data_IF_793774372459
#
_entry.id   IF_793774372459
#
_cell.length_a   1.000
_cell.length_b   1.000
_cell.length_c   1.000
_cell.angle_alpha   90.00
_cell.angle_beta   90.00
_cell.angle_gamma   90.00
#
_symmetry.space_group_name_H-M   'P 1'
#
loop_
_entity.id
_entity.type
_entity.pdbx_description
1 polymer ?
#
# COMPACT_ATOMS: atom_id res chain seq x y z
N UNK A 1 -4.32 -6.43 20.50
CA UNK A 1 -4.08 -6.28 19.41
C UNK A 1 -3.58 -4.60 19.72
N UNK A 2 -2.19 -4.25 19.10
CA UNK A 2 -1.88 -2.99 19.34
C UNK A 2 -2.19 -1.81 17.60
N UNK A 3 -3.26 -1.12 18.60
CA UNK A 3 -4.20 -0.45 17.49
C UNK A 3 -2.86 0.35 17.42
N UNK A 4 -2.10 0.29 15.73
CA UNK A 4 -1.70 1.30 15.37
C UNK A 4 -2.25 2.32 14.71
N UNK A 5 -2.50 3.66 15.55
CA UNK A 5 -3.40 4.90 15.44
C UNK A 5 -2.64 5.73 13.80
N UNK A 6 -1.40 5.49 13.04
CA UNK A 6 -1.31 5.82 12.32
C UNK A 6 -1.53 5.55 10.80
N UNK A 7 -1.52 3.84 10.98
CA UNK A 7 -2.52 3.04 9.25
C UNK A 7 -4.02 3.37 9.82
N UNK A 8 -4.29 3.41 10.55
CA UNK A 8 -5.84 3.76 10.96
C UNK A 8 -6.54 5.42 10.34
N UNK A 9 -5.09 6.08 11.00
CA UNK A 9 -5.31 7.49 10.49
C UNK A 9 -5.26 8.21 8.40
N UNK A 10 -4.18 7.44 8.66
CA UNK A 10 -4.00 7.31 7.19
C UNK A 10 -5.13 6.95 6.19
N UNK A 11 -5.70 5.88 6.71
CA UNK A 11 -6.96 5.03 6.22
C UNK A 11 -8.11 5.71 6.13
N UNK A 12 -8.26 6.55 7.23
CA UNK A 12 -9.44 7.22 7.53
C UNK A 12 -9.58 8.71 6.41
N UNK A 13 -8.45 9.31 5.89
CA UNK A 13 -8.10 10.15 4.96
C UNK A 13 -7.81 9.48 3.48
N UNK A 14 -7.85 8.40 3.03
CA UNK A 14 -7.89 7.60 2.25
C UNK A 14 -9.74 7.56 1.45
N UNK A 15 -9.68 7.70 0.28
CA UNK A 15 -10.81 7.40 -0.50
C UNK A 15 -10.74 6.28 -0.87
N UNK A 16 -11.79 5.76 -1.63
CA UNK A 16 -11.84 4.61 -2.43
C UNK A 16 -12.39 4.91 -4.29
N UNK A 17 -12.83 5.94 -3.85
CA UNK A 17 -13.35 6.49 -5.41
C UNK A 17 -12.41 7.60 -5.96
N UNK A 18 -11.38 8.08 -5.37
CA UNK A 18 -10.10 9.31 -5.84
C UNK A 18 -9.14 8.85 -6.34
N UNK A 19 -8.30 9.48 -7.54
CA UNK A 19 -7.38 8.57 -8.11
C UNK A 19 -6.35 9.68 -7.55
N UNK A 20 -5.22 8.46 -7.14
CA UNK A 20 -4.00 8.83 -6.55
C UNK A 20 -2.60 8.63 -7.03
N UNK A 21 -1.77 9.60 -7.40
CA UNK A 21 -0.58 9.02 -8.18
C UNK A 21 0.12 7.94 -7.58
N UNK A 22 0.72 6.92 -8.20
CA UNK A 22 1.41 5.71 -7.61
C UNK A 22 2.85 5.26 -8.60
N UNK A 23 3.38 4.42 -7.95
CA UNK A 23 4.53 4.33 -8.23
C UNK A 23 5.11 2.68 -8.81
N UNK A 24 4.57 1.89 -9.75
CA UNK A 24 5.00 0.42 -9.54
C UNK A 24 6.88 0.53 -9.35
N UNK A 25 7.50 -0.47 -9.14
CA UNK A 25 8.92 -0.36 -8.80
C UNK A 25 8.71 -1.99 -8.91
N UNK A 26 9.85 -2.01 -10.07
CA UNK A 26 9.69 -4.20 -10.44
C UNK A 26 11.29 -4.38 -10.77
N UNK A 27 12.45 -4.52 -9.94
CA UNK A 27 13.76 -4.54 -10.33
C UNK A 27 14.24 -3.42 -10.73
N UNK A 28 14.84 -3.29 -11.22
CA UNK A 28 15.00 -1.06 -12.49
C UNK A 28 14.04 -0.98 -13.01
N UNK A 29 12.62 -0.99 -13.03
CA UNK A 29 11.99 -0.39 -13.89
C UNK A 29 10.87 0.57 -12.78
N UNK A 30 10.81 1.71 -13.30
CA UNK A 30 9.77 2.02 -12.58
C UNK A 30 8.78 2.72 -13.53
N UNK A 31 7.33 2.84 -12.86
CA UNK A 31 6.47 2.93 -14.01
C UNK A 31 5.38 3.69 -13.20
N UNK A 32 5.31 5.14 -13.33
CA UNK A 32 4.14 6.00 -12.79
C UNK A 32 2.70 5.41 -13.25
N UNK A 33 2.07 5.43 -12.35
CA UNK A 33 0.76 5.12 -12.85
C UNK A 33 -0.67 6.15 -11.90
N UNK A 34 -1.98 6.46 -12.65
CA UNK A 34 -2.77 7.02 -11.45
C UNK A 34 -3.83 5.63 -11.05
N UNK A 35 -3.99 5.47 -9.55
CA UNK A 35 -5.26 4.51 -9.58
C UNK A 35 -6.04 4.98 -8.65
N UNK A 36 -7.10 3.83 -8.84
CA UNK A 36 -8.60 4.46 -7.61
C UNK A 36 -8.40 3.02 -7.06
N UNK A 37 -8.05 2.78 -5.43
CA UNK A 37 -8.43 1.89 -4.69
C UNK A 37 -9.68 0.97 -5.02
N UNK A 38 -11.02 1.52 -4.75
CA UNK A 38 -11.76 0.70 -5.52
C UNK A 38 -11.95 -0.56 -4.32
N UNK A 39 -12.69 -1.40 -4.65
CA UNK A 39 -12.87 -2.48 -4.19
C UNK A 39 -11.19 -3.26 -3.33
N UNK A 40 -10.26 -2.33 -3.66
CA UNK A 40 -9.11 -2.74 -2.69
C UNK A 40 -8.81 -2.00 -1.38
N UNK A 41 -9.82 -0.98 -1.26
CA UNK A 41 -9.88 -0.32 -0.42
C UNK A 41 -10.59 -1.02 1.10
N UNK A 42 -11.56 -2.06 0.68
CA UNK A 42 -12.72 -2.58 1.29
C UNK A 42 -11.53 -3.82 2.21
N UNK A 43 -11.01 -4.48 0.98
CA UNK A 43 -9.91 -5.00 1.29
C UNK A 43 -8.79 -4.63 2.48
N UNK A 44 -7.88 -3.29 2.21
CA UNK A 44 -7.39 -2.74 3.20
C UNK A 44 -7.92 -2.56 4.69
N UNK A 45 -9.13 -2.01 4.66
CA UNK A 45 -9.78 -2.41 6.08
C UNK A 45 -9.47 -3.03 7.24
N UNK A 46 -9.32 -4.56 6.25
CA UNK A 46 -9.34 -6.05 7.23
C UNK A 46 -8.13 -6.36 8.00
N UNK A 47 -6.66 -5.52 7.59
CA UNK A 47 -5.63 -5.79 7.68
C UNK A 47 -5.55 -6.64 8.88
N UNK A 48 -4.51 -7.44 9.57
CA UNK A 48 -3.63 -8.14 10.68
C UNK A 48 -2.49 -7.72 10.81
N UNK A 49 -1.61 -8.41 12.01
CA UNK A 49 -0.38 -8.08 12.92
C UNK A 49 0.39 -9.01 11.40
N UNK A 50 1.27 -8.60 11.69
CA UNK A 50 2.40 -9.65 10.99
C UNK A 50 2.78 -10.76 11.38
N UNK A 51 2.92 -11.08 12.74
CA UNK A 51 2.87 -12.73 12.95
C UNK A 51 2.46 -13.52 12.33
N UNK A 52 1.20 -13.11 12.18
CA UNK A 52 -0.12 -13.84 11.42
C UNK A 52 0.10 -14.70 9.94
N UNK A 53 1.07 -13.88 9.99
CA UNK A 53 1.60 -13.55 7.77
C UNK A 53 2.38 -14.67 7.36
N UNK A 54 1.56 -15.78 6.59
CA UNK A 54 3.26 -16.54 5.91
C UNK A 54 3.13 -15.54 4.62
N UNK A 55 4.24 -15.51 4.46
CA UNK A 55 4.83 -15.12 2.80
C UNK A 55 3.80 -15.44 1.59
N UNK A 56 2.98 -15.37 0.70
CA UNK A 56 2.47 -15.68 -0.01
C UNK A 56 3.20 -16.46 -1.11
N UNK A 57 2.59 -17.69 -1.73
CA UNK A 57 3.44 -18.44 -2.64
C UNK A 57 3.07 -17.96 -3.72
N UNK A 58 4.12 -18.07 -4.94
CA UNK A 58 4.32 -17.22 -5.80
C UNK A 58 5.75 -17.31 -6.37
N UNK A 59 6.00 -16.69 -7.19
CA UNK A 59 7.45 -16.68 -8.03
C UNK A 59 7.98 -15.39 -7.68
N UNK A 60 8.96 -15.59 -7.16
CA UNK A 60 9.57 -13.89 -6.47
C UNK A 60 10.00 -13.24 -7.80
N UNK A 61 10.46 -13.56 -8.91
CA UNK A 61 10.48 -13.00 -10.01
C UNK A 61 9.40 -11.87 -10.33
N UNK A 62 8.40 -12.18 -9.58
CA UNK A 62 7.34 -11.01 -9.93
C UNK A 62 6.74 -10.29 -8.59
N UNK A 63 7.72 -10.49 -7.58
CA UNK A 63 7.69 -9.11 -6.81
C UNK A 63 7.69 -8.11 -7.05
N UNK A 64 7.00 -6.77 -6.46
CA UNK A 64 7.06 -6.09 -7.14
C UNK A 64 7.07 -5.01 -5.60
N UNK A 65 7.19 -3.56 -5.89
CA UNK A 65 6.79 -2.59 -4.89
C UNK A 65 5.99 -1.42 -5.72
N UNK A 66 4.54 -1.47 -4.73
CA UNK A 66 3.38 -0.18 -5.29
C UNK A 66 3.87 0.90 -4.57
N UNK A 67 3.93 2.24 -4.75
CA UNK A 67 3.80 2.84 -3.76
C UNK A 67 2.68 3.92 -4.04
N UNK A 68 2.18 4.33 -3.41
CA UNK A 68 1.05 5.37 -3.32
C UNK A 68 0.62 6.25 -2.70
N UNK A 69 0.91 7.90 -3.18
CA UNK A 69 0.82 8.65 -2.81
C UNK A 69 -0.38 9.17 -2.40
N UNK A 70 -0.87 8.99 -1.09
CA UNK A 70 -2.43 9.29 -0.75
C UNK A 70 -2.32 10.61 0.12
N UNK A 71 -1.74 11.48 0.34
CA UNK A 71 -1.61 13.26 0.69
C UNK A 71 -0.51 13.66 0.81
N UNK A 72 -0.24 14.68 0.59
CA UNK A 72 1.20 15.57 -0.01
C UNK A 72 2.24 14.99 1.21
N UNK A 73 1.86 14.68 1.89
CA UNK A 73 2.97 13.58 3.18
C UNK A 73 2.65 12.27 3.60
N UNK A 74 2.26 11.70 3.28
CA UNK A 74 1.14 10.56 3.21
C UNK A 74 1.54 9.35 1.83
N UNK A 75 2.34 8.37 2.35
CA UNK A 75 2.58 7.19 1.23
C UNK A 75 2.21 5.58 1.81
N UNK A 76 1.47 5.49 0.85
CA UNK A 76 1.21 3.79 1.68
C UNK A 76 2.22 2.58 0.52
N UNK A 77 3.11 1.85 1.00
CA UNK A 77 4.19 0.97 0.88
C UNK A 77 3.36 -0.07 0.68
N UNK A 78 3.39 -1.02 -0.90
CA UNK A 78 2.97 -2.53 -0.54
C UNK A 78 3.89 -3.48 -1.20
N UNK A 79 3.85 -4.60 -0.31
CA UNK A 79 4.79 -5.48 -1.21
C UNK A 79 3.52 -6.54 -1.59
N UNK A 80 4.25 -6.73 -3.46
CA UNK A 80 3.49 -7.26 -3.93
C UNK A 80 3.95 -8.59 -4.42
N UNK A 81 3.18 -9.91 -4.43
CA UNK A 81 3.96 -10.82 -5.17
C UNK A 81 2.48 -11.53 -6.00
N UNK A 82 2.45 -11.99 -7.40
CA UNK A 82 1.70 -12.53 -8.20
C UNK A 82 0.30 -12.03 -7.50
N UNK A 83 0.23 -10.80 -8.16
CA UNK A 83 -0.98 -10.07 -8.12
C UNK A 83 -1.76 -10.04 -6.71
N UNK A 84 -0.84 -10.37 -5.29
CA UNK A 84 -1.10 -10.86 -4.01
C UNK A 84 -0.35 -9.70 -3.54
N UNK A 85 -1.28 -8.41 -2.90
CA UNK A 85 -0.39 -7.40 -1.86
C UNK A 85 -0.37 -8.24 -0.37
N UNK A 86 0.31 -8.30 0.17
CA UNK A 86 0.67 -8.81 1.13
C UNK A 86 1.18 -8.29 2.36
N UNK A 87 1.32 -7.11 2.16
CA UNK A 87 1.99 -5.82 3.64
C UNK A 87 1.85 -4.82 3.27
N UNK A 88 1.69 -4.05 3.63
CA UNK A 88 1.67 -2.43 3.81
C UNK A 88 2.53 -1.95 4.78
N UNK A 89 3.11 -0.92 4.83
CA UNK A 89 3.26 0.44 5.34
C UNK A 89 2.83 1.81 4.94
N UNK A 90 2.89 2.19 6.06
CA UNK A 90 2.76 4.10 6.26
C UNK A 90 4.49 4.69 6.33
N UNK A 91 4.70 5.64 4.96
CA UNK A 91 5.69 6.37 5.08
C UNK A 91 5.00 7.96 5.06
N UNK A 92 5.35 8.52 6.25
CA UNK A 92 5.52 10.15 6.53
C UNK A 92 6.22 11.07 6.29
N UNK A 93 6.08 12.23 6.35
CA UNK A 93 6.96 13.61 5.72
C UNK A 93 6.53 13.95 7.09
N UNK A 94 7.69 14.17 7.97
CA UNK A 94 7.02 15.20 8.81
C UNK A 94 7.57 16.76 8.60
N UNK A 95 7.26 17.39 9.26
CA UNK A 95 7.55 19.03 9.71
C UNK A 95 9.22 19.20 9.03
N UNK A 96 10.05 18.99 8.85
CA UNK A 96 11.47 18.93 8.53
C UNK A 96 11.81 18.42 7.22
N UNK A 97 10.80 17.77 6.51
CA UNK A 97 11.07 17.29 5.24
C UNK A 97 11.25 15.62 5.90
N UNK A 98 11.59 14.99 6.79
CA UNK A 98 11.88 13.94 7.05
C UNK A 98 11.05 12.61 6.68
N UNK A 99 11.48 11.51 6.27
CA UNK A 99 10.63 10.43 6.24
C UNK A 99 10.75 9.75 7.35
N UNK A 100 9.57 9.50 8.04
CA UNK A 100 9.18 8.32 9.11
C UNK A 100 8.28 7.13 8.71
N UNK A 101 9.13 6.12 8.51
CA UNK A 101 8.23 4.90 8.62
C UNK A 101 7.59 4.96 9.75
N UNK A 102 6.58 4.08 9.79
CA UNK A 102 5.82 3.72 10.41
C UNK A 102 6.94 2.12 10.93
N UNK A 103 6.53 2.64 12.31
CA UNK A 103 7.54 0.97 13.08
C UNK A 103 6.81 0.06 12.76
N UNK A 104 4.95 -0.01 12.21
CA UNK A 104 4.28 -1.54 11.90
C UNK A 104 4.73 -1.35 10.31
N UNK A 105 4.91 -2.59 10.04
CA UNK A 105 4.73 -3.03 8.91
C UNK A 105 3.09 -4.05 9.12
N UNK A 106 1.99 -3.64 8.13
CA UNK A 106 0.92 -4.67 8.22
C UNK A 106 0.44 -5.63 7.19
N UNK A 107 0.22 -7.18 7.87
CA UNK A 107 -0.23 -7.93 6.77
C UNK A 107 -1.63 -7.96 6.28
N UNK A 108 -1.65 -7.78 4.94
CA UNK A 108 -2.51 -7.54 3.97
C UNK A 108 -3.03 -8.62 3.34
N UNK A 109 -4.26 -9.25 2.31
CA UNK A 109 -4.10 -10.45 1.78
C UNK A 109 -4.93 -9.63 0.83
N UNK A 110 -5.00 -8.67 0.04
CA UNK A 110 -5.37 -7.77 -1.01
C UNK A 110 -5.20 -8.40 -2.23
N UNK A 111 -5.81 -8.74 -3.68
CA UNK A 111 -5.80 -9.22 -4.71
C UNK A 111 -6.12 -7.17 -5.48
N UNK A 112 -4.61 -6.99 -5.86
CA UNK A 112 -4.10 -6.20 -6.62
C UNK A 112 -4.39 -5.56 -7.76
N UNK A 113 -5.58 -6.76 -8.19
CA UNK A 113 -6.52 -6.27 -9.55
C UNK A 113 -7.56 -5.90 -9.00
N UNK A 114 -8.03 -5.86 -7.75
CA UNK A 114 -9.46 -4.92 -7.22
C UNK A 114 -8.62 -3.57 -7.88
N UNK A 115 -7.45 -3.20 -7.33
CA UNK A 115 -7.10 -1.57 -8.02
C UNK A 115 -7.56 -1.18 -9.24
N UNK A 116 -8.60 -0.05 -9.34
CA UNK A 116 -8.69 0.32 -11.16
C UNK A 116 -7.87 1.50 -11.30
N UNK A 117 -7.10 1.08 -12.88
CA UNK A 117 -6.27 2.19 -13.44
C UNK A 117 -7.15 3.37 -13.22
N UNK A 118 -6.54 4.60 -13.05
CA UNK A 118 -7.57 5.84 -13.38
C UNK A 118 -7.11 6.90 -14.66
N UNK A 119 -7.84 6.35 -15.52
CA UNK A 119 -7.64 7.11 -17.42
C UNK A 119 -8.05 8.43 -16.93
N UNK A 120 -6.75 9.57 -17.46
CA UNK A 120 -6.88 10.95 -17.79
C UNK A 120 -8.19 11.20 -18.20
#
# INVERSE_FOLDING_TARGET
MKDDHNFIRVMKGVSNSEAYQAMKLEGNRNLEVKIRFSDFYDCLLTYKPLWKRNIPKGNPSEDYYLEVLVSPNDLLLFNVRSSEAYQVRVRSIDENGIYQDSSDTYAINCDVDLIEMALE
#
